data_IF_957976310307
#
_entry.id   IF_957976310307
#
_cell.length_a   1.000
_cell.length_b   1.000
_cell.length_c   1.000
_cell.angle_alpha   90.00
_cell.angle_beta   90.00
_cell.angle_gamma   90.00
#
_symmetry.space_group_name_H-M   'P 1'
#
loop_
_entity.id
_entity.type
_entity.pdbx_description
1 polymer ?
#
# COMPACT_ATOMS: atom_id res chain seq x y z
N UNK A 1 -12.17 4.82 -13.94
CA UNK A 1 -11.52 4.95 -13.01
C UNK A 1 -10.04 6.16 -12.94
N UNK A 2 -9.68 6.38 -11.94
CA UNK A 2 -8.77 7.34 -12.38
C UNK A 2 -7.04 6.70 -12.76
N UNK A 3 -6.76 7.26 -14.27
CA UNK A 3 -5.21 7.19 -14.56
C UNK A 3 -4.01 6.88 -14.01
N UNK A 4 -3.61 6.02 -13.06
CA UNK A 4 -2.84 6.21 -11.88
C UNK A 4 -1.86 4.90 -12.33
N UNK A 5 -0.67 5.25 -12.24
CA UNK A 5 0.69 4.13 -11.64
C UNK A 5 0.84 3.72 -10.43
N UNK A 6 0.93 2.45 -9.65
CA UNK A 6 1.79 2.38 -8.49
C UNK A 6 3.51 1.92 -8.57
N UNK A 7 4.18 3.45 -8.16
CA UNK A 7 5.44 3.09 -8.51
C UNK A 7 6.39 2.46 -7.65
N UNK A 8 7.24 1.34 -7.72
CA UNK A 8 8.53 1.41 -6.93
C UNK A 8 9.12 1.90 -6.72
N UNK A 9 9.86 2.25 -5.51
CA UNK A 9 10.38 3.17 -5.14
C UNK A 9 11.70 2.88 -5.12
N UNK A 10 13.01 3.36 -6.01
CA UNK A 10 14.41 2.86 -5.49
C UNK A 10 15.07 2.97 -4.41
N UNK A 11 15.93 2.38 -3.64
CA UNK A 11 16.05 2.59 -1.88
C UNK A 11 16.37 3.64 -1.49
N UNK A 12 17.16 4.39 -2.36
CA UNK A 12 18.03 6.28 -1.65
C UNK A 12 16.21 6.68 -1.78
N UNK A 13 15.48 6.72 -2.08
CA UNK A 13 14.07 7.55 -2.21
C UNK A 13 13.46 6.79 -1.29
N UNK A 14 13.21 5.88 -0.62
CA UNK A 14 12.64 5.77 0.62
C UNK A 14 13.56 6.01 1.50
N UNK A 15 14.82 5.94 1.72
CA UNK A 15 15.98 6.52 3.04
C UNK A 15 15.62 7.86 2.46
N UNK A 16 15.23 8.77 1.62
CA UNK A 16 15.19 9.88 2.23
C UNK A 16 13.62 10.19 2.27
N UNK A 17 12.92 9.86 2.02
CA UNK A 17 11.36 9.91 2.39
C UNK A 17 11.45 8.95 4.20
N UNK A 18 12.17 8.05 4.50
CA UNK A 18 12.29 8.27 6.26
C UNK A 18 12.79 8.61 6.82
N UNK A 19 13.70 9.64 6.40
CA UNK A 19 14.35 10.93 7.16
C UNK A 19 13.56 12.26 6.82
N UNK A 20 11.96 11.77 6.40
CA UNK A 20 11.66 13.16 6.54
C UNK A 20 12.14 14.45 4.95
N UNK A 21 12.83 13.52 4.17
CA UNK A 21 13.99 14.43 3.56
C UNK A 21 12.55 14.44 2.08
N UNK A 22 11.99 15.35 1.80
CA UNK A 22 11.12 15.58 0.78
C UNK A 22 11.55 16.09 -0.34
N UNK A 23 12.87 16.82 -0.17
CA UNK A 23 13.52 17.86 -1.22
C UNK A 23 14.33 16.95 -1.68
N UNK A 24 15.35 16.08 -1.57
CA UNK A 24 15.92 14.84 -1.78
C UNK A 24 15.36 14.54 -2.84
N UNK A 25 14.08 13.33 -2.00
CA UNK A 25 13.12 12.50 -2.33
C UNK A 25 12.70 12.61 -4.22
N UNK A 26 11.94 14.29 -3.88
CA UNK A 26 11.77 14.50 -4.92
C UNK A 26 12.42 15.00 -6.00
N UNK A 27 13.80 15.18 -5.87
CA UNK A 27 15.31 15.37 -6.59
C UNK A 27 15.30 14.29 -7.72
N UNK A 28 14.59 13.23 -6.85
CA UNK A 28 15.40 11.63 -7.51
C UNK A 28 14.08 10.99 -8.38
N UNK A 29 12.67 11.64 -8.64
CA UNK A 29 11.36 11.49 -8.88
C UNK A 29 11.47 12.01 -9.94
N UNK A 30 10.56 11.87 -11.34
CA UNK A 30 9.88 12.44 -12.11
C UNK A 30 8.62 12.93 -11.93
N UNK A 31 7.74 12.50 -10.96
CA UNK A 31 6.33 13.45 -10.10
C UNK A 31 7.05 13.90 -8.54
N UNK A 32 5.88 14.99 -8.57
CA UNK A 32 6.15 15.82 -7.08
C UNK A 32 5.37 14.78 -6.41
N UNK A 33 5.52 14.61 -5.48
CA UNK A 33 5.40 14.15 -3.86
C UNK A 33 5.25 15.59 -3.22
N UNK A 34 3.77 15.56 -1.75
CA UNK A 34 3.94 16.39 -1.16
C UNK A 34 4.31 16.02 -0.02
N UNK A 35 4.13 17.37 1.22
CA UNK A 35 4.20 16.93 2.55
C UNK A 35 3.83 15.90 3.19
N UNK A 36 2.24 15.23 2.71
CA UNK A 36 1.69 14.23 3.30
C UNK A 36 2.36 12.67 3.60
N UNK A 37 3.19 12.88 2.48
CA UNK A 37 4.37 11.32 2.25
C UNK A 37 5.35 11.68 3.25
N UNK A 38 6.02 12.70 3.95
CA UNK A 38 6.84 12.66 4.98
C UNK A 38 5.86 13.40 6.17
N UNK A 39 4.91 13.01 6.28
CA UNK A 39 4.29 13.66 7.65
C UNK A 39 3.44 12.36 8.16
N UNK A 40 3.04 12.51 9.63
CA UNK A 40 2.76 11.42 10.44
C UNK A 40 2.03 10.07 9.67
N UNK A 41 1.08 10.11 9.13
CA UNK A 41 0.33 9.11 8.79
C UNK A 41 1.09 8.29 7.73
N UNK A 42 2.27 9.27 6.70
CA UNK A 42 2.99 8.04 5.94
C UNK A 42 4.61 7.72 6.31
N UNK A 43 5.41 8.49 7.54
CA UNK A 43 6.84 8.61 7.83
C UNK A 43 7.10 7.21 8.25
N UNK A 44 6.34 7.21 9.42
CA UNK A 44 6.39 5.58 10.17
C UNK A 44 6.41 4.12 9.10
N UNK A 45 5.46 4.76 8.22
CA UNK A 45 5.60 3.09 6.69
C UNK A 45 7.37 3.46 6.16
N UNK A 46 7.58 4.36 5.86
CA UNK A 46 8.49 4.66 5.50
C UNK A 46 9.75 3.79 6.43
N UNK A 47 10.18 4.46 7.09
CA UNK A 47 11.14 4.22 8.37
C UNK A 47 10.84 2.33 8.80
N UNK A 48 9.65 1.76 8.72
CA UNK A 48 9.40 0.22 8.48
C UNK A 48 9.80 -0.42 7.06
N UNK A 49 9.93 0.39 6.09
CA UNK A 49 10.19 -0.21 4.64
C UNK A 49 12.00 0.15 4.37
N UNK A 50 12.27 1.01 4.65
CA UNK A 50 13.82 1.57 4.75
C UNK A 50 14.54 0.33 5.42
N UNK A 51 14.04 0.02 6.85
CA UNK A 51 14.72 -0.69 7.28
C UNK A 51 14.33 -2.43 7.11
N UNK A 52 13.39 -2.62 6.51
CA UNK A 52 13.12 -3.77 5.73
C UNK A 52 13.98 -4.65 4.68
N UNK A 53 14.24 -3.10 3.51
CA UNK A 53 14.88 -3.47 2.41
C UNK A 53 16.28 -3.43 2.34
N UNK A 54 16.94 -3.13 3.53
CA UNK A 54 18.39 -3.45 4.08
C UNK A 54 18.31 -4.50 4.55
N UNK A 55 17.70 -5.36 5.43
CA UNK A 55 17.63 -6.06 5.72
C UNK A 55 17.04 -7.40 5.00
N UNK A 56 16.49 -7.47 3.84
CA UNK A 56 16.09 -7.82 3.16
C UNK A 56 15.59 -7.44 1.43
N UNK A 57 16.69 -7.53 0.59
CA UNK A 57 16.97 -6.47 0.03
C UNK A 57 15.27 -7.42 -1.63
N UNK A 58 15.41 -8.48 -1.75
CA UNK A 58 14.37 -8.96 -2.11
C UNK A 58 12.83 -8.31 -2.06
N UNK A 59 12.26 -8.32 -0.94
CA UNK A 59 11.50 -7.90 -0.22
C UNK A 59 10.82 -6.28 -0.62
N UNK A 60 11.57 -5.68 -1.78
CA UNK A 60 11.74 -4.34 -2.27
C UNK A 60 10.21 -4.24 -3.30
N UNK A 61 10.45 -6.02 -4.26
CA UNK A 61 9.13 -6.00 -4.85
C UNK A 61 7.73 -6.04 -4.23
N UNK A 62 7.82 -5.97 -3.14
CA UNK A 62 6.39 -6.43 -2.68
C UNK A 62 5.92 -5.37 -1.70
N UNK A 63 6.93 -4.33 -0.88
CA UNK A 63 6.49 -2.99 -0.23
C UNK A 63 6.05 -1.72 -1.37
N UNK A 64 5.27 -1.13 -0.28
CA UNK A 64 4.60 -0.32 -0.12
C UNK A 64 5.09 0.63 -1.62
N UNK A 65 4.42 1.03 -2.70
CA UNK A 65 4.48 2.17 -3.74
C UNK A 65 4.13 3.41 -3.36
N UNK A 66 3.96 4.23 -4.24
CA UNK A 66 3.35 5.70 -4.97
C UNK A 66 2.14 5.33 -5.53
N UNK A 67 0.99 6.17 -5.40
CA UNK A 67 0.14 6.26 -6.02
C UNK A 67 0.79 7.44 -6.82
N UNK A 68 0.55 7.30 -7.96
CA UNK A 68 0.90 8.91 -9.05
C UNK A 68 -0.25 8.66 -9.91
N UNK A 69 -0.83 9.87 -9.68
CA UNK A 69 -1.54 10.60 -10.83
C UNK A 69 -1.05 10.64 -12.18
N UNK A 70 -1.11 10.13 -13.23
CA UNK A 70 -0.49 9.92 -14.32
C UNK A 70 -0.46 11.70 -15.38
N UNK A 71 -1.74 11.68 -15.29
CA UNK A 71 -2.30 13.15 -15.69
C UNK A 71 -1.95 14.06 -15.07
N UNK A 72 -1.67 14.20 -13.65
CA UNK A 72 -1.29 15.31 -12.97
C UNK A 72 0.42 15.19 -12.73
N UNK A 73 0.93 14.11 -12.82
CA UNK A 73 2.40 14.12 -12.54
C UNK A 73 2.36 13.64 -11.00
N UNK A 74 1.92 13.80 -9.93
CA UNK A 74 2.19 13.76 -8.40
C UNK A 74 1.30 12.91 -8.26
N UNK A 75 2.02 12.73 -6.66
CA UNK A 75 1.65 11.70 -5.88
C UNK A 75 0.65 12.02 -4.73
N UNK A 76 -0.20 11.03 -5.05
CA UNK A 76 -1.62 11.27 -4.41
C UNK A 76 -1.78 10.13 -3.10
N UNK A 77 -1.08 9.56 -3.17
CA UNK A 77 -0.96 8.37 -1.74
C UNK A 77 0.10 7.18 -1.76
N UNK A 78 0.12 6.03 -1.15
CA UNK A 78 0.63 5.15 -1.03
C UNK A 78 -0.12 3.96 -0.93
N UNK A 79 0.32 2.54 -1.73
CA UNK A 79 0.05 1.32 -1.86
C UNK A 79 0.80 0.22 -1.77
N UNK A 80 0.64 -0.44 -1.22
CA UNK A 80 1.38 -2.04 -1.60
C UNK A 80 1.12 -3.07 -0.59
N UNK A 81 2.25 -4.10 -0.60
CA UNK A 81 1.69 -4.97 0.51
C UNK A 81 3.12 -4.59 1.34
N UNK A 82 2.55 -5.42 2.69
CA UNK A 82 3.67 -5.49 3.75
C UNK A 82 5.50 -5.85 3.72
N UNK A 83 4.95 -6.73 2.55
CA UNK A 83 6.25 -7.93 2.31
C UNK A 83 5.85 -8.98 1.55
N UNK A 84 6.92 -10.13 1.33
CA UNK A 84 6.53 -11.58 0.31
C UNK A 84 5.35 -12.42 0.72
N UNK A 85 4.59 -12.73 0.17
CA UNK A 85 3.83 -13.84 0.44
C UNK A 85 4.35 -14.88 1.65
N UNK A 86 3.02 -15.21 2.58
CA UNK A 86 4.21 -16.26 3.62
C UNK A 86 3.91 -17.78 2.79
N UNK A 87 3.88 -18.83 3.38
CA UNK A 87 4.29 -19.84 3.22
C UNK A 87 2.91 -20.94 3.11
N UNK A 88 1.61 -20.19 3.44
CA UNK A 88 0.21 -20.53 2.59
C UNK A 88 -0.35 -19.45 1.65
N UNK A 89 0.59 -18.71 1.38
CA UNK A 89 0.49 -17.86 0.07
C UNK A 89 -0.50 -16.36 0.71
N UNK A 90 -0.49 -16.17 1.62
CA UNK A 90 -1.37 -15.03 2.25
C UNK A 90 -0.43 -13.62 2.19
N UNK A 91 -0.94 -12.78 2.01
CA UNK A 91 -0.58 -11.72 1.91
C UNK A 91 -1.28 -10.50 2.08
N UNK A 92 -0.71 -9.46 2.84
CA UNK A 92 -0.95 -8.47 3.48
C UNK A 92 -0.79 -7.08 2.75
N UNK A 93 -1.84 -6.57 2.70
CA UNK A 93 -2.26 -4.73 1.68
C UNK A 93 -2.48 -3.94 2.47
N UNK A 94 -1.90 -2.67 2.33
CA UNK A 94 -1.97 -1.58 2.76
C UNK A 94 -2.32 -0.08 1.56
N UNK A 95 -2.78 0.64 2.12
CA UNK A 95 -3.18 1.91 1.47
C UNK A 95 -3.58 3.04 1.97
N UNK A 96 -3.54 4.36 1.60
CA UNK A 96 -3.65 5.66 2.43
C UNK A 96 -3.52 6.77 1.03
N UNK A 97 -4.65 7.31 0.79
CA UNK A 97 -4.54 8.63 0.29
C UNK A 97 -4.47 9.66 0.87
N UNK A 98 -3.43 10.46 0.75
CA UNK A 98 -3.55 12.35 0.88
C UNK A 98 -5.15 12.72 1.24
N UNK A 99 -5.11 13.04 2.29
CA UNK A 99 -6.37 14.21 2.54
C UNK A 99 -7.35 15.42 1.21
N UNK A 100 -5.97 15.64 0.83
CA UNK A 100 -6.19 16.53 -0.42
C UNK A 100 -7.04 15.96 -1.68
N UNK A 101 -6.87 14.50 -2.13
CA UNK A 101 -7.10 13.29 -2.85
C UNK A 101 -8.19 12.31 -2.67
N UNK A 102 -8.72 12.36 -1.66
CA UNK A 102 -9.42 11.43 -1.07
C UNK A 102 -10.91 11.84 -2.02
N UNK A 103 -12.11 10.67 -1.96
CA UNK A 103 -12.82 11.13 -2.01
C UNK A 103 -13.12 10.83 -3.68
N UNK A 104 -12.13 10.88 -4.40
CA UNK A 104 -11.68 11.13 -6.05
C UNK A 104 -11.65 9.88 -6.38
N UNK A 105 -11.68 8.62 -5.95
CA UNK A 105 -11.30 7.24 -6.71
C UNK A 105 -10.07 6.55 -6.71
N UNK A 106 -9.15 7.72 -5.94
CA UNK A 106 -7.59 6.79 -5.83
C UNK A 106 -7.28 5.29 -4.90
N UNK A 107 -8.64 5.71 -3.68
CA UNK A 107 -8.11 4.04 -2.96
C UNK A 107 -8.51 3.02 -3.56
N UNK A 108 -10.11 2.95 -4.63
CA UNK A 108 -9.96 2.20 -4.97
C UNK A 108 -9.62 1.65 -6.74
N UNK A 109 -9.32 2.86 -7.30
CA UNK A 109 -8.27 1.84 -8.41
C UNK A 109 -6.61 1.80 -7.84
N UNK A 110 -6.40 1.64 -6.99
CA UNK A 110 -5.32 1.49 -6.08
C UNK A 110 -5.20 0.03 -5.52
N UNK A 111 -6.41 -0.20 -5.11
CA UNK A 111 -6.68 -1.66 -4.42
C UNK A 111 -7.28 -2.49 -5.53
N UNK A 112 -7.68 -2.41 -6.46
CA UNK A 112 -8.01 -2.79 -7.75
C UNK A 112 -6.60 -3.17 -8.43
N UNK A 113 -5.59 -2.47 -8.46
CA UNK A 113 -4.48 -2.94 -9.13
C UNK A 113 -3.68 -3.45 -8.43
N UNK A 114 -3.42 -3.59 -6.58
CA UNK A 114 -2.53 -4.44 -5.81
C UNK A 114 -3.71 -5.83 -6.24
N UNK A 115 -5.04 -5.89 -6.19
CA UNK A 115 -6.19 -7.64 -6.47
C UNK A 115 -5.59 -7.93 -7.86
N UNK A 116 -5.25 -6.89 -8.80
CA UNK A 116 -5.00 -7.51 -9.94
C UNK A 116 -3.63 -8.12 -9.81
N UNK A 117 -2.45 -7.31 -9.32
CA UNK A 117 -0.50 -7.74 -9.10
C UNK A 117 -0.94 -9.22 -7.93
N UNK A 118 -1.96 -9.11 -7.13
CA UNK A 118 -1.89 -10.12 -6.48
C UNK A 118 -2.35 -11.92 -7.44
N UNK A 119 -3.36 -11.30 -8.11
CA UNK A 119 -3.65 -12.68 -9.25
C UNK A 119 -2.78 -13.12 -9.98
N UNK A 120 -2.00 -11.80 -10.42
CA UNK A 120 -0.94 -12.68 -11.62
C UNK A 120 0.07 -13.19 -10.66
N UNK A 121 0.61 -13.50 -9.71
CA UNK A 121 1.63 -14.19 -8.63
C UNK A 121 0.71 -15.20 -8.23
N UNK A 122 1.44 -16.29 -8.59
CA UNK A 122 0.90 -17.52 -8.46
C UNK A 122 1.50 -17.81 -6.96
N UNK A 123 2.13 -17.45 -6.36
CA UNK A 123 2.11 -17.74 -4.87
C UNK A 123 1.11 -17.21 -3.80
N UNK A 124 -0.06 -16.55 -4.31
CA UNK A 124 -0.89 -15.79 -3.67
C UNK A 124 -2.28 -16.22 -3.52
N UNK A 125 -2.60 -16.82 -2.81
CA UNK A 125 -3.85 -17.69 -2.84
C UNK A 125 -4.98 -16.63 -1.99
N UNK A 126 -4.41 -15.32 -0.81
CA UNK A 126 -5.16 -14.71 -0.19
C UNK A 126 -4.66 -13.95 0.32
N UNK A 127 -5.47 -12.39 -0.17
CA UNK A 127 -5.21 -11.12 0.42
C UNK A 127 -5.32 -10.82 1.78
N UNK A 128 -4.83 -10.12 2.57
CA UNK A 128 -5.31 -10.25 3.35
C UNK A 128 -5.74 -8.07 3.97
N UNK A 129 -6.27 -7.49 4.34
CA UNK A 129 -6.54 -6.23 4.80
C UNK A 129 -6.66 -6.15 6.39
N UNK A 130 -6.09 -5.14 7.17
CA UNK A 130 -5.98 -5.06 8.30
C UNK A 130 -6.48 -3.57 9.02
N UNK A 131 -7.61 -3.09 8.89
CA UNK A 131 -8.24 -1.89 9.22
C UNK A 131 -8.89 -1.37 10.42
N UNK A 132 -8.78 -0.51 11.00
CA UNK A 132 -9.03 0.38 12.29
C UNK A 132 -10.32 0.13 12.25
N UNK A 133 -11.21 -0.35 12.98
CA UNK A 133 -12.89 -0.47 13.21
C UNK A 133 -13.53 0.80 12.70
N UNK A 134 -13.12 2.54 13.32
CA UNK A 134 -13.82 3.81 12.60
C UNK A 134 -13.23 3.80 11.35
N UNK A 135 -12.23 3.32 10.36
CA UNK A 135 -12.04 3.85 9.41
C UNK A 135 -13.02 2.80 8.51
N UNK A 136 -14.37 3.54 8.54
CA UNK A 136 -15.46 3.16 7.57
C UNK A 136 -15.50 3.44 6.08
N UNK A 137 -14.50 4.26 5.38
CA UNK A 137 -14.18 4.34 4.08
C UNK A 137 -13.68 3.18 3.32
N UNK A 138 -12.18 2.73 4.24
CA UNK A 138 -11.83 1.62 4.20
C UNK A 138 -12.19 -0.18 4.04
N UNK A 139 -13.41 -0.43 5.03
CA UNK A 139 -13.94 -1.09 5.89
C UNK A 139 -15.38 -1.96 4.41
N UNK A 140 -15.82 -0.46 3.85
CA UNK A 140 -16.87 -0.25 2.53
C UNK A 140 -16.20 -0.64 1.38
N UNK A 141 -15.11 -0.18 1.46
CA UNK A 141 -14.32 0.15 -0.17
C UNK A 141 -13.46 -1.71 -0.27
N UNK A 142 -13.20 -2.34 0.39
CA UNK A 142 -12.72 -3.84 0.68
C UNK A 142 -14.05 -4.30 0.49
N UNK A 143 -15.09 -4.60 1.18
CA UNK A 143 -16.68 -5.53 1.04
C UNK A 143 -17.04 -5.32 0.05
N UNK A 144 -16.65 -4.56 -0.80
CA UNK A 144 -17.07 -3.87 -2.66
C UNK A 144 -16.39 -5.16 -3.37
N UNK A 145 -15.03 -5.47 -2.62
CA UNK A 145 -14.24 -6.68 -3.25
C UNK A 145 -14.20 -7.38 -3.04
N UNK A 146 -15.28 -8.31 -2.16
CA UNK A 146 -15.79 -9.45 -1.61
C UNK A 146 -14.92 -9.95 -0.05
N UNK A 147 -14.02 -9.31 0.03
CA UNK A 147 -13.51 -9.22 1.35
C UNK A 147 -14.33 -9.60 2.58
N UNK A 148 -13.93 -10.58 3.28
CA UNK A 148 -14.99 -10.78 4.57
C UNK A 148 -14.38 -10.65 5.85
N UNK A 149 -14.82 -10.40 7.14
CA UNK A 149 -14.01 -10.03 8.09
C UNK A 149 -13.92 -11.53 8.58
N UNK A 150 -12.62 -11.94 8.83
CA UNK A 150 -12.11 -13.44 9.71
C UNK A 150 -11.50 -13.09 11.24
N UNK A 151 -11.21 -11.63 11.81
CA UNK A 151 -11.47 -11.48 12.59
C UNK A 151 -10.55 -10.66 13.28
N UNK A 152 -9.96 -10.26 14.06
CA UNK A 152 -9.57 -8.96 14.74
C UNK A 152 -7.72 -8.89 15.49
N UNK A 153 -7.00 -8.30 15.69
CA UNK A 153 -5.85 -8.64 16.23
C UNK A 153 -5.59 -6.51 16.25
N UNK A 154 -4.03 -6.38 17.39
CA UNK A 154 -3.87 -5.55 18.14
C UNK A 154 -2.51 -5.23 17.29
N UNK A 155 -2.56 -3.91 16.79
CA UNK A 155 -1.06 -3.77 15.99
C UNK A 155 -0.67 -2.21 17.17
N UNK A 156 0.88 -2.58 17.79
CA UNK A 156 1.23 -1.73 18.75
C UNK A 156 1.07 0.13 18.27
N UNK A 157 1.06 0.32 17.08
CA UNK A 157 1.18 1.47 16.59
C UNK A 157 -0.54 2.22 16.55
N UNK A 158 -1.57 1.41 15.31
CA UNK A 158 -2.49 1.61 15.06
C UNK A 158 -3.82 0.85 16.59
N UNK A 159 -3.36 0.07 17.41
CA UNK A 159 -4.21 -0.30 18.49
C UNK A 159 -4.95 -1.22 17.58
N UNK A 160 -6.71 -1.30 17.55
CA UNK A 160 -7.63 -2.44 17.58
C UNK A 160 -7.27 -2.62 15.87
N UNK A 161 -7.40 -3.07 15.13
CA UNK A 161 -7.32 -3.50 13.88
C UNK A 161 -8.87 -4.91 13.37
N UNK A 162 -9.44 -4.64 12.77
CA UNK A 162 -10.59 -5.87 12.42
C UNK A 162 -9.76 -6.12 11.02
N UNK A 163 -9.80 -7.68 10.60
CA UNK A 163 -8.67 -8.15 9.49
C UNK A 163 -10.06 -8.91 8.70
N UNK A 164 -9.53 -8.34 7.51
CA UNK A 164 -10.34 -9.03 6.57
C UNK A 164 -9.53 -9.55 5.29
N UNK A 165 -10.38 -10.89 4.50
CA UNK A 165 -9.26 -11.47 3.47
C UNK A 165 -10.23 -11.50 2.71
N UNK A 166 -9.59 -11.88 1.12
CA UNK A 166 -10.32 -12.38 0.07
C UNK A 166 -9.63 -13.78 -0.50
N UNK A 167 -9.66 -14.49 -0.42
CA UNK A 167 -9.43 -15.69 -1.38
C UNK A 167 -9.74 -15.68 -2.97
N UNK A 168 -7.93 -15.48 -3.47
CA UNK A 168 -8.14 -15.51 -5.14
C UNK A 168 -8.86 -17.04 -5.25
N UNK A 169 -9.10 -16.87 -7.27
CA UNK A 169 -9.52 -17.67 -7.20
C UNK A 169 -8.43 -18.12 -8.17
N UNK A 170 -8.27 -19.94 -7.68
CA UNK A 170 -6.68 -20.18 -8.79
C UNK A 170 -6.93 -19.56 -10.58
N UNK A 171 -5.47 -19.74 -10.97
CA UNK A 171 -5.71 -18.98 -12.00
C UNK A 171 -6.33 -20.30 -13.15
N UNK A 172 -7.45 -20.42 -13.92
CA UNK A 172 -8.20 -20.73 -14.62
C UNK A 172 -7.10 -21.64 -15.15
N UNK A 173 -7.22 -23.27 -15.09
CA UNK A 173 -6.82 -24.37 -15.85
C UNK A 173 -6.98 -24.68 -17.24
#
# INVERSE_FOLDING_TARGET
>A
MKNIDLIELPQKVIIALAAGDLASANAMTSFQMGPYLVGPDCLPTWQIRAAQILNDPPSAKWITRIIVDNDLAIAVGVAGFHGAPDDLGMIELGYAVDPAFRRQGYAKTALAALLKWAKDESAIQTVRASIAPDNLASRALVDQYGFTEVGEQWDDVEGREIIFEVRLAPMGS
#
